data_IF_796543143349
#
_entry.id   IF_796543143349
#
_cell.length_a   1.000
_cell.length_b   1.000
_cell.length_c   1.000
_cell.angle_alpha   90.00
_cell.angle_beta   90.00
_cell.angle_gamma   90.00
#
_symmetry.space_group_name_H-M   'P 1'
#
loop_
_entity.id
_entity.type
_entity.pdbx_description
1 polymer ?
#
# COMPACT_ATOMS: atom_id res chain seq x y z
N UNK A 1 25.73 28.34 51.52
CA UNK A 1 26.42 28.26 50.45
C UNK A 1 25.72 27.31 49.08
N UNK A 2 25.29 27.73 48.07
CA UNK A 2 24.69 27.22 47.03
C UNK A 2 24.12 26.13 46.64
N UNK A 3 22.76 25.44 45.97
CA UNK A 3 21.88 24.96 46.01
C UNK A 3 22.19 23.80 44.80
N UNK A 4 22.05 22.52 45.17
CA UNK A 4 21.71 21.23 44.32
C UNK A 4 20.56 21.76 43.28
N UNK A 5 21.06 21.62 41.95
CA UNK A 5 19.72 21.84 40.65
C UNK A 5 20.13 20.46 40.00
N UNK A 6 18.65 19.67 40.08
CA UNK A 6 18.46 17.81 39.62
C UNK A 6 17.85 18.03 38.27
N UNK A 7 18.47 18.55 36.88
CA UNK A 7 17.64 18.17 36.12
C UNK A 7 16.84 16.82 35.47
N UNK A 8 15.47 16.89 35.71
CA UNK A 8 15.02 15.85 35.09
C UNK A 8 14.86 15.85 33.64
N UNK A 9 15.31 14.81 32.93
CA UNK A 9 15.40 14.65 31.50
C UNK A 9 13.91 14.39 31.02
N UNK A 10 12.91 14.63 30.78
CA UNK A 10 11.66 14.03 30.46
C UNK A 10 12.13 13.21 28.80
N UNK A 11 12.20 12.27 28.40
CA UNK A 11 12.45 11.42 26.94
C UNK A 11 10.46 11.30 26.97
N UNK A 12 10.35 11.90 26.22
CA UNK A 12 8.92 11.54 25.68
C UNK A 12 9.47 10.57 24.51
N UNK A 13 8.95 9.82 24.24
CA UNK A 13 8.93 8.17 23.50
C UNK A 13 7.50 8.81 22.33
N UNK A 14 8.31 9.34 21.27
CA UNK A 14 6.96 9.36 19.94
C UNK A 14 6.87 7.77 19.60
N UNK A 15 5.86 7.37 20.08
CA UNK A 15 5.42 6.20 19.84
C UNK A 15 4.83 6.11 18.16
N UNK A 16 5.60 5.42 17.29
CA UNK A 16 4.88 5.30 15.95
C UNK A 16 4.13 4.43 15.85
N UNK A 17 2.92 4.92 15.80
CA UNK A 17 1.72 3.93 15.74
C UNK A 17 1.75 4.00 13.80
N UNK A 18 1.60 2.29 13.45
CA UNK A 18 1.67 2.15 12.18
C UNK A 18 -0.06 2.31 11.76
N UNK A 19 -0.45 3.07 10.81
CA UNK A 19 -1.68 3.55 10.74
C UNK A 19 -1.77 2.26 9.67
N UNK A 20 -3.22 2.39 9.19
CA UNK A 20 -3.51 1.27 7.98
C UNK A 20 -3.91 2.61 6.69
N UNK A 21 -3.41 1.93 5.83
CA UNK A 21 -3.25 3.08 4.34
C UNK A 21 -4.65 2.39 3.41
N UNK A 22 -5.56 3.61 3.17
CA UNK A 22 -6.80 3.45 2.54
C UNK A 22 -6.61 4.09 1.36
N UNK A 23 -6.86 3.66 0.07
CA UNK A 23 -7.11 4.47 -1.13
C UNK A 23 -7.88 3.12 -1.97
N UNK A 24 -8.23 4.45 -3.14
CA UNK A 24 -9.07 3.51 -4.07
C UNK A 24 -8.74 3.08 -5.12
N UNK A 25 -8.56 1.74 -5.59
CA UNK A 25 -8.16 1.40 -7.01
C UNK A 25 -9.36 1.02 -7.69
N UNK A 26 -8.87 1.29 -9.12
CA UNK A 26 -9.83 1.28 -10.03
C UNK A 26 -9.16 1.20 -11.32
N UNK A 27 -9.81 -0.12 -11.77
CA UNK A 27 -9.69 -1.05 -13.04
C UNK A 27 -9.84 -0.46 -13.92
N UNK A 28 -8.72 0.99 -14.92
CA UNK A 28 -9.35 2.04 -15.94
C UNK A 28 -9.01 0.84 -17.48
N UNK A 29 -8.92 -0.41 -17.08
CA UNK A 29 -8.00 -0.70 -18.34
C UNK A 29 -9.78 -1.97 -19.02
N UNK A 30 -9.10 -2.58 -20.05
CA UNK A 30 -10.45 -3.65 -20.67
C UNK A 30 -10.43 -5.07 -20.22
N UNK A 31 -9.86 -5.31 -19.35
CA UNK A 31 -9.51 -6.79 -18.69
C UNK A 31 -9.46 -7.11 -17.11
N UNK A 32 -10.22 -7.57 -16.67
CA UNK A 32 -10.63 -8.24 -15.48
C UNK A 32 -8.90 -8.40 -14.79
N UNK A 33 -9.01 -7.59 -13.42
CA UNK A 33 -7.75 -7.22 -12.39
C UNK A 33 -8.20 -8.36 -11.92
N UNK A 34 -7.12 -9.98 -11.51
CA UNK A 34 -7.47 -10.87 -10.75
C UNK A 34 -6.37 -11.13 -9.63
N UNK A 35 -5.45 -10.34 -9.56
CA UNK A 35 -3.90 -10.54 -8.46
C UNK A 35 -3.95 -8.85 -8.64
N UNK A 36 -4.11 -8.71 -7.41
CA UNK A 36 -3.26 -6.93 -6.94
C UNK A 36 -1.95 -7.81 -5.76
N UNK A 37 -1.22 -7.25 -5.77
CA UNK A 37 0.11 -7.41 -4.54
C UNK A 37 0.62 -5.79 -4.07
N UNK A 38 0.78 -5.75 -3.22
CA UNK A 38 1.60 -4.54 -2.87
C UNK A 38 2.93 -5.09 -1.69
N UNK A 39 3.62 -4.41 -1.78
CA UNK A 39 4.86 -4.51 -1.09
C UNK A 39 6.16 -3.16 -0.68
N UNK A 40 6.42 -3.33 0.23
CA UNK A 40 7.36 -2.26 0.70
C UNK A 40 8.88 -1.91 -0.03
N UNK A 41 9.03 -0.83 -0.80
CA UNK A 41 10.47 -0.67 -1.54
C UNK A 41 11.05 -1.27 -1.16
N UNK A 42 12.04 -2.06 -2.62
CA UNK A 42 13.19 -2.60 -1.47
C UNK A 42 13.24 -4.19 -1.14
N UNK A 43 11.88 -4.28 -1.00
CA UNK A 43 11.65 -5.74 -0.29
C UNK A 43 11.50 -6.57 -2.13
N UNK A 44 12.13 -7.53 -2.21
CA UNK A 44 12.79 -7.96 -3.62
C UNK A 44 11.65 -9.41 -3.82
N UNK A 45 10.76 -9.55 -2.77
CA UNK A 45 9.63 -10.82 -2.89
C UNK A 45 8.32 -10.17 -2.53
N UNK A 46 6.85 -10.37 -3.75
CA UNK A 46 5.80 -10.25 -3.07
C UNK A 46 5.03 -10.98 -2.42
N UNK A 47 4.79 -10.25 -1.14
CA UNK A 47 3.60 -10.92 -0.37
C UNK A 47 2.27 -11.19 -0.76
N UNK A 48 1.42 -11.96 0.20
CA UNK A 48 -0.25 -12.27 -0.12
C UNK A 48 -0.87 -11.22 -1.62
N UNK A 49 -1.81 -11.88 -1.80
CA UNK A 49 -2.46 -11.17 -2.63
C UNK A 49 -3.62 -10.74 -1.61
N UNK A 50 -3.51 -9.74 -2.48
CA UNK A 50 -4.72 -8.25 -1.66
C UNK A 50 -6.13 -8.54 -2.01
N UNK A 51 -6.39 -9.20 -2.97
CA UNK A 51 -7.63 -9.47 -3.34
C UNK A 51 -8.64 -11.13 -2.73
N UNK A 52 -7.48 -12.08 -2.81
CA UNK A 52 -7.49 -13.21 -2.25
C UNK A 52 -8.99 -13.96 -3.28
N UNK A 53 -9.63 -14.32 -2.88
CA UNK A 53 -10.99 -14.31 -4.68
C UNK A 53 -11.66 -13.60 -4.84
N UNK A 54 -11.44 -12.64 -4.65
CA UNK A 54 -11.97 -11.63 -5.48
C UNK A 54 -11.73 -11.24 -6.45
N UNK A 55 -12.02 -10.32 -7.59
CA UNK A 55 -11.61 -9.99 -8.62
C UNK A 55 -11.81 -8.16 -9.22
N UNK A 56 -11.54 -7.44 -9.69
CA UNK A 56 -12.46 -6.18 -10.13
C UNK A 56 -12.03 -5.88 -11.60
N UNK A 57 -13.37 -5.66 -11.68
CA UNK A 57 -13.51 -5.84 -13.45
C UNK A 57 -13.37 -4.61 -13.95
N UNK A 58 -13.44 -4.32 -15.45
CA UNK A 58 -13.49 -3.30 -16.11
C UNK A 58 -14.19 -1.83 -16.09
N UNK A 59 -13.50 -0.92 -15.20
CA UNK A 59 -14.48 -0.02 -14.90
C UNK A 59 -14.79 0.07 -13.60
N UNK A 60 -14.67 -0.63 -13.05
CA UNK A 60 -14.91 -0.89 -11.29
C UNK A 60 -14.10 0.03 -10.54
N UNK A 61 -14.32 0.04 -9.09
CA UNK A 61 -13.54 0.53 -8.12
C UNK A 61 -14.04 -0.24 -6.89
N UNK A 62 -12.97 -0.47 -6.47
CA UNK A 62 -12.89 -0.75 -4.21
C UNK A 62 -12.02 -0.25 -4.02
N UNK A 63 -12.58 -0.26 -2.73
CA UNK A 63 -11.37 0.40 -1.77
C UNK A 63 -10.30 -0.16 -0.80
N UNK A 64 -9.13 -0.32 -1.02
CA UNK A 64 -7.92 -1.65 -0.57
C UNK A 64 -7.61 -0.83 0.93
N UNK A 65 -7.55 -1.88 1.89
CA UNK A 65 -7.16 -1.15 2.84
C UNK A 65 -5.49 -2.34 3.07
N UNK A 66 -4.31 -1.65 3.08
CA UNK A 66 -2.98 -2.57 3.62
C UNK A 66 -2.65 -2.23 5.48
N UNK A 67 -3.23 -3.12 5.83
CA UNK A 67 -2.82 -3.29 7.47
C UNK A 67 -1.98 -4.47 7.40
N UNK A 68 -0.50 -3.96 7.36
CA UNK A 68 0.27 -4.81 7.47
C UNK A 68 1.07 -4.58 8.33
N UNK A 69 1.00 -3.52 9.33
CA UNK A 69 1.57 -2.81 10.79
C UNK A 69 3.02 -2.52 10.50
N UNK A 70 2.87 -1.82 9.54
CA UNK A 70 4.19 -1.39 9.00
C UNK A 70 4.17 0.43 9.43
N UNK A 71 5.13 0.86 9.45
CA UNK A 71 4.82 2.74 9.35
C UNK A 71 5.48 3.01 8.26
N UNK A 72 5.93 2.54 6.97
CA UNK A 72 6.30 2.74 5.56
C UNK A 72 5.43 3.35 4.73
N UNK A 73 5.64 4.19 3.85
CA UNK A 73 4.71 4.66 3.06
C UNK A 73 4.76 4.58 1.93
N UNK A 74 5.97 3.99 1.17
CA UNK A 74 6.56 4.08 -0.19
C UNK A 74 6.15 2.23 -0.49
N UNK A 75 5.34 1.77 -1.28
CA UNK A 75 5.19 0.41 -2.17
C UNK A 75 5.51 0.73 -3.30
N UNK A 76 5.96 -0.41 -3.73
CA UNK A 76 5.95 -1.87 -5.25
C UNK A 76 4.32 -2.04 -5.41
N UNK A 77 4.10 -1.74 -6.18
CA UNK A 77 2.18 -2.79 -6.82
C UNK A 77 2.23 -3.15 -8.04
N UNK A 78 2.01 -4.30 -7.77
CA UNK A 78 1.74 -5.43 -9.13
C UNK A 78 0.39 -5.63 -9.14
N UNK A 79 0.05 -5.53 -10.47
CA UNK A 79 -1.43 -5.91 -11.01
C UNK A 79 -1.40 -7.13 -11.72
N UNK A 80 -1.86 -8.22 -11.85
CA UNK A 80 -2.20 -9.21 -12.60
C UNK A 80 -3.75 -9.34 -13.21
N UNK A 81 -3.78 -9.28 -14.59
CA UNK A 81 -5.21 -9.34 -14.76
C UNK A 81 -5.00 -10.96 -15.56
N UNK A 82 -6.53 -11.07 -16.01
CA UNK A 82 -7.53 -12.43 -16.54
C UNK A 82 -6.07 -13.11 -17.46
N UNK A 83 -5.88 -14.24 -17.40
CA UNK A 83 -4.71 -15.18 -18.08
C UNK A 83 -5.52 -15.36 -19.95
N UNK A 84 -4.57 -14.80 -20.77
CA UNK A 84 -5.58 -14.80 -22.06
C UNK A 84 -5.57 -13.80 -22.30
N UNK A 85 -5.97 -12.51 -21.47
CA UNK A 85 -5.72 -10.81 -21.65
C UNK A 85 -5.26 -10.53 -22.32
N UNK A 86 -5.24 -9.70 -23.19
CA UNK A 86 -4.16 -8.57 -24.15
C UNK A 86 -3.10 -7.98 -23.46
N UNK A 87 -3.25 -7.87 -22.31
CA UNK A 87 -2.62 -6.87 -21.35
C UNK A 87 -1.45 -7.55 -20.09
N UNK A 88 0.15 -7.51 -20.56
CA UNK A 88 0.78 -7.71 -19.57
C UNK A 88 0.60 -7.39 -17.96
N UNK A 89 1.20 -8.39 -17.63
CA UNK A 89 1.30 -7.66 -15.65
C UNK A 89 2.09 -6.46 -15.70
N UNK A 90 1.55 -5.46 -15.03
CA UNK A 90 2.37 -4.26 -14.80
C UNK A 90 2.37 -3.87 -13.23
N UNK A 91 3.27 -3.15 -13.28
CA UNK A 91 3.93 -2.66 -11.56
C UNK A 91 3.82 -1.35 -11.91
N UNK A 92 4.21 -0.55 -10.58
CA UNK A 92 4.21 0.62 -10.26
C UNK A 92 4.34 0.55 -8.62
N UNK A 93 5.05 2.10 -8.62
CA UNK A 93 5.35 2.58 -7.48
C UNK A 93 4.70 3.77 -6.96
N UNK A 94 3.88 3.94 -5.90
CA UNK A 94 3.60 5.35 -4.85
C UNK A 94 3.93 5.50 -3.35
N UNK A 95 3.15 6.51 -2.97
CA UNK A 95 3.32 6.89 -1.34
C UNK A 95 2.04 6.61 -1.37
N UNK A 96 1.49 5.30 -0.44
CA UNK A 96 0.22 5.13 -0.42
C UNK A 96 0.04 5.99 0.69
N UNK A 97 0.20 6.66 1.83
CA UNK A 97 -0.18 7.71 2.93
C UNK A 97 -0.59 8.63 1.98
N UNK A 98 0.10 9.05 0.96
CA UNK A 98 -0.61 10.00 -0.08
C UNK A 98 -1.71 9.92 -0.56
N UNK A 99 -2.19 8.41 -1.24
CA UNK A 99 -2.48 8.35 -2.50
C UNK A 99 -4.07 8.35 -1.81
N UNK A 100 -4.88 9.36 -2.56
CA UNK A 100 -6.03 8.88 -2.24
C UNK A 100 -7.21 7.84 -3.24
N UNK A 101 -6.40 7.62 -4.29
CA UNK A 101 -6.83 7.12 -5.31
C UNK A 101 -5.72 6.54 -6.36
N UNK A 102 -5.95 5.79 -7.52
CA UNK A 102 -5.10 4.88 -8.38
C UNK A 102 -5.93 4.59 -9.00
N UNK A 103 -5.49 4.40 -10.62
CA UNK A 103 -6.33 4.35 -11.67
C UNK A 103 -5.40 3.25 -12.85
N UNK A 104 -5.59 2.06 -13.15
CA UNK A 104 -4.56 1.20 -13.71
C UNK A 104 -5.28 1.92 -15.34
N UNK A 105 -4.02 2.20 -16.52
CA UNK A 105 -4.60 2.83 -17.42
C UNK A 105 -4.18 1.99 -18.79
N UNK A 106 -3.49 0.61 -18.51
CA UNK A 106 -2.47 -0.28 -19.78
C UNK A 106 -4.35 -0.65 -21.08
#
# INVERSE_FOLDING_TARGET
MLLAAAAALCCATVSAQAEDLVFNLKNGTSSVLTRFYTSPVGVNQWEDDVFGEQVLEPGESIEITIADGRSVCRYDMRFEFEEGSNLDTTEDRQDLCKLGSYTIHE
#
